data_IF_973080795384
#
_entry.id   IF_973080795384
#
_cell.length_a   1.000
_cell.length_b   1.000
_cell.length_c   1.000
_cell.angle_alpha   90.00
_cell.angle_beta   90.00
_cell.angle_gamma   90.00
#
_symmetry.space_group_name_H-M   'P 1'
#
loop_
_entity.id
_entity.type
_entity.pdbx_description
1 polymer ?
#
# COMPACT_ATOMS: atom_id res chain seq x y z
N UNK A 1 56.50 0.97 50.82
CA UNK A 1 57.20 2.81 50.46
C UNK A 1 56.70 1.93 48.62
N UNK A 2 55.64 2.19 48.10
CA UNK A 2 55.23 1.80 46.74
C UNK A 2 56.13 3.00 46.20
N UNK A 3 56.65 2.44 44.38
CA UNK A 3 57.50 3.72 44.11
C UNK A 3 56.99 4.85 43.41
N UNK A 4 57.44 5.95 43.16
CA UNK A 4 56.47 6.98 42.54
C UNK A 4 56.34 6.69 41.11
N UNK A 5 57.03 5.60 40.01
CA UNK A 5 57.17 5.18 39.30
C UNK A 5 55.65 4.23 38.72
N UNK A 6 55.41 3.45 39.77
CA UNK A 6 53.87 2.61 39.48
C UNK A 6 53.03 3.50 39.87
N UNK A 7 52.83 4.79 40.25
CA UNK A 7 51.18 5.81 40.58
C UNK A 7 51.69 6.57 38.90
N UNK A 8 52.68 7.29 38.44
CA UNK A 8 52.14 7.65 37.31
C UNK A 8 51.73 6.79 36.21
N UNK A 9 52.48 5.67 36.22
CA UNK A 9 51.40 4.58 35.06
C UNK A 9 50.24 4.86 35.05
N UNK A 10 49.66 4.42 36.63
CA UNK A 10 47.95 4.29 36.59
C UNK A 10 47.74 5.50 36.74
N UNK A 11 48.21 7.02 36.87
CA UNK A 11 47.42 7.90 36.28
C UNK A 11 47.53 8.34 35.15
N UNK A 12 48.32 8.05 34.01
CA UNK A 12 48.26 8.20 32.62
C UNK A 12 46.96 7.24 31.87
N UNK A 13 47.63 5.88 32.65
CA UNK A 13 46.85 4.74 31.85
C UNK A 13 44.83 5.43 32.04
N UNK A 14 44.71 5.80 32.77
CA UNK A 14 43.27 6.56 33.47
C UNK A 14 42.81 7.72 32.60
N UNK A 15 44.10 9.20 32.04
CA UNK A 15 43.87 9.95 31.32
C UNK A 15 43.06 9.54 29.96
N UNK A 16 43.91 8.54 29.19
CA UNK A 16 43.97 7.80 28.45
C UNK A 16 41.97 7.25 27.73
N UNK A 17 42.20 6.79 28.86
CA UNK A 17 40.64 6.12 28.97
C UNK A 17 39.42 6.87 29.19
N UNK A 18 39.81 8.04 30.04
CA UNK A 18 38.79 9.18 29.60
C UNK A 18 38.48 9.87 28.41
N UNK A 19 39.56 10.09 27.56
CA UNK A 19 39.58 10.94 26.25
C UNK A 19 39.12 10.02 25.25
N UNK A 20 38.69 8.76 25.33
CA UNK A 20 37.87 8.00 24.14
C UNK A 20 36.74 9.14 23.58
N UNK A 21 37.23 9.28 22.60
CA UNK A 21 35.73 10.09 21.48
C UNK A 21 34.63 9.26 21.49
N UNK A 22 33.58 9.84 22.24
CA UNK A 22 32.52 9.04 22.21
C UNK A 22 31.64 9.23 21.02
N UNK A 23 32.09 8.89 19.90
CA UNK A 23 31.55 8.23 18.77
C UNK A 23 29.99 8.84 18.70
N UNK A 24 29.47 9.85 18.30
CA UNK A 24 28.32 10.54 18.33
C UNK A 24 28.31 9.55 16.90
N UNK A 25 27.56 8.42 17.08
CA UNK A 25 26.79 8.03 15.91
C UNK A 25 25.85 8.62 15.43
N UNK A 26 25.92 9.24 14.39
CA UNK A 26 24.55 10.12 13.92
C UNK A 26 23.87 8.90 13.29
N UNK A 27 22.58 9.14 14.04
CA UNK A 27 21.48 8.25 13.71
C UNK A 27 20.95 8.19 12.19
N UNK A 28 21.39 7.68 11.54
CA UNK A 28 20.13 8.04 9.91
C UNK A 28 18.71 7.29 10.60
N UNK A 29 18.02 8.43 10.61
CA UNK A 29 16.66 8.25 10.60
C UNK A 29 16.32 7.13 9.62
N UNK A 30 16.04 5.81 9.82
CA UNK A 30 15.14 5.15 8.63
C UNK A 30 14.18 5.34 8.09
N UNK A 31 13.18 6.50 8.64
CA UNK A 31 12.12 6.47 8.51
C UNK A 31 11.60 7.61 8.71
N UNK A 32 10.90 8.81 7.92
CA UNK A 32 10.20 9.87 8.35
C UNK A 32 8.66 9.76 8.59
N UNK A 33 8.28 10.51 9.19
CA UNK A 33 6.90 10.54 9.58
C UNK A 33 6.06 11.35 8.46
N UNK A 34 5.16 10.73 7.71
CA UNK A 34 4.25 10.68 6.67
C UNK A 34 3.20 11.83 6.99
N UNK A 35 2.58 12.84 6.63
CA UNK A 35 1.30 13.94 7.16
C UNK A 35 0.28 13.42 6.17
N UNK A 36 -1.01 12.90 6.42
CA UNK A 36 -2.05 13.37 5.80
C UNK A 36 -1.36 14.40 4.90
N UNK A 37 -1.66 15.57 5.40
CA UNK A 37 -1.39 16.45 4.51
C UNK A 37 -0.18 16.33 3.30
N UNK A 38 0.76 15.93 3.67
CA UNK A 38 1.32 15.48 2.54
C UNK A 38 1.06 14.55 1.52
N UNK A 39 0.00 13.70 1.32
CA UNK A 39 -0.60 12.71 0.87
C UNK A 39 -1.81 13.34 0.08
N UNK A 40 -2.21 15.09 0.59
CA UNK A 40 -3.17 15.35 0.02
C UNK A 40 -4.52 15.14 0.76
N UNK A 41 -4.83 14.41 1.89
CA UNK A 41 -5.50 13.91 2.47
C UNK A 41 -6.29 15.02 3.48
N UNK A 42 -5.72 15.82 3.52
CA UNK A 42 -6.07 16.87 4.59
C UNK A 42 -7.53 17.38 4.47
N UNK A 43 -8.03 17.72 3.42
CA UNK A 43 -9.27 18.34 2.65
C UNK A 43 -10.41 17.36 2.08
N UNK A 44 -10.08 15.69 2.01
CA UNK A 44 -10.55 14.86 1.07
C UNK A 44 -10.96 13.97 2.37
N UNK A 45 -12.66 14.18 2.19
CA UNK A 45 -13.59 13.15 2.73
C UNK A 45 -13.43 11.55 2.07
N UNK A 46 -13.25 10.73 2.83
CA UNK A 46 -13.29 9.48 2.36
C UNK A 46 -14.99 9.39 1.14
N UNK A 47 -14.72 8.91 0.32
CA UNK A 47 -16.02 8.34 -0.54
C UNK A 47 -16.19 7.02 -0.63
N UNK A 48 -17.72 6.48 -0.26
CA UNK A 48 -18.03 5.27 -1.07
C UNK A 48 -17.98 5.46 -2.26
N UNK A 49 -17.65 4.48 -3.47
CA UNK A 49 -18.63 4.26 -4.54
C UNK A 49 -18.69 3.33 -5.16
N UNK A 50 -20.31 2.93 -5.24
CA UNK A 50 -20.14 1.72 -6.08
C UNK A 50 -20.27 1.56 -7.63
N UNK A 51 -19.64 0.61 -8.16
CA UNK A 51 -19.66 0.35 -9.68
C UNK A 51 -20.30 -1.04 -10.12
N UNK A 52 -21.45 -1.01 -11.02
CA UNK A 52 -21.52 -1.95 -11.54
C UNK A 52 -21.79 -1.84 -13.10
N UNK A 53 -20.94 -3.23 -13.62
CA UNK A 53 -20.84 -2.98 -14.93
C UNK A 53 -20.62 -4.38 -15.22
N UNK A 54 -20.64 -4.97 -16.44
CA UNK A 54 -20.24 -6.19 -17.12
C UNK A 54 -19.32 -6.49 -18.21
N UNK A 55 -18.14 -7.25 -17.25
CA UNK A 55 -17.55 -7.90 -17.98
C UNK A 55 -17.37 -8.47 -19.39
N UNK A 56 -17.03 -8.36 -20.17
CA UNK A 56 -16.58 -9.54 -21.43
C UNK A 56 -15.36 -9.57 -21.70
N UNK A 57 -14.89 -10.78 -22.16
CA UNK A 57 -13.55 -11.22 -22.26
C UNK A 57 -12.77 -10.88 -23.78
N UNK A 58 -13.37 -9.64 -23.85
CA UNK A 58 -12.82 -8.88 -25.10
C UNK A 58 -12.02 -7.31 -24.50
N UNK A 59 -10.52 -7.42 -24.61
CA UNK A 59 -9.67 -6.19 -24.96
C UNK A 59 -9.99 -5.26 -25.98
N UNK A 60 -10.79 -4.13 -25.50
CA UNK A 60 -10.62 -3.66 -26.39
C UNK A 60 -12.38 -2.79 -26.96
N UNK A 61 -12.93 -2.36 -28.17
CA UNK A 61 -14.22 -1.52 -28.56
C UNK A 61 -13.80 -0.46 -28.94
N UNK A 62 -14.51 0.32 -29.74
CA UNK A 62 -14.70 1.67 -29.95
C UNK A 62 -15.35 2.60 -28.69
N UNK A 63 -16.16 1.98 -27.90
CA UNK A 63 -16.62 2.98 -27.49
C UNK A 63 -16.64 2.15 -25.58
N UNK A 64 -15.09 2.39 -25.24
CA UNK A 64 -15.15 2.52 -23.46
C UNK A 64 -15.66 2.78 -22.14
N UNK A 65 -16.54 2.29 -21.83
CA UNK A 65 -17.30 3.20 -20.81
C UNK A 65 -16.52 3.43 -19.83
N UNK A 66 -15.09 4.63 -19.77
CA UNK A 66 -14.28 4.67 -19.12
C UNK A 66 -14.90 6.11 -18.06
N UNK A 67 -15.67 6.82 -18.35
CA UNK A 67 -16.44 8.08 -18.08
C UNK A 67 -15.48 8.91 -17.15
N UNK A 68 -16.22 9.36 -16.14
CA UNK A 68 -15.52 10.16 -15.10
C UNK A 68 -13.89 9.51 -14.14
N UNK A 69 -13.65 8.16 -14.72
CA UNK A 69 -12.81 7.18 -13.82
C UNK A 69 -11.35 6.68 -14.56
N UNK A 70 -11.46 7.45 -15.95
CA UNK A 70 -10.74 7.32 -16.96
C UNK A 70 -9.49 7.16 -16.56
N UNK A 71 -8.61 6.47 -16.62
CA UNK A 71 -6.60 6.32 -16.24
C UNK A 71 -6.86 5.77 -14.80
N UNK A 72 -8.22 5.47 -13.97
CA UNK A 72 -7.79 5.14 -13.37
C UNK A 72 -7.78 3.57 -13.11
N UNK A 73 -7.07 2.55 -11.96
CA UNK A 73 -7.49 1.43 -11.78
C UNK A 73 -8.08 0.52 -10.07
N UNK A 74 -8.47 -0.11 -10.50
CA UNK A 74 -8.66 -1.35 -9.44
C UNK A 74 -8.01 -2.82 -9.22
N UNK A 75 -7.04 -2.75 -8.03
CA UNK A 75 -6.44 -4.51 -7.90
C UNK A 75 -7.56 -5.10 -7.41
N UNK A 76 -7.52 -6.33 -7.57
CA UNK A 76 -8.44 -7.57 -6.80
C UNK A 76 -8.05 -8.75 -6.78
N UNK A 77 -7.54 -9.12 -5.89
CA UNK A 77 -6.80 -10.08 -5.55
C UNK A 77 -7.83 -11.56 -4.75
N UNK A 78 -8.15 -12.73 -5.29
CA UNK A 78 -8.84 -13.19 -4.51
C UNK A 78 -9.03 -14.49 -5.30
N UNK A 79 -9.77 -15.39 -4.43
CA UNK A 79 -10.17 -17.17 -4.88
C UNK A 79 -11.46 -16.61 -5.99
N UNK A 80 -11.33 -17.67 -7.16
CA UNK A 80 -12.01 -16.81 -7.98
C UNK A 80 -12.68 -18.50 -8.31
N UNK A 81 -13.62 -18.98 -7.94
CA UNK A 81 -14.09 -19.99 -7.80
C UNK A 81 -15.36 -20.43 -8.90
N UNK A 82 -15.30 -20.20 -10.35
CA UNK A 82 -16.61 -19.55 -10.87
C UNK A 82 -18.11 -20.60 -11.08
N UNK A 83 -17.63 -21.76 -10.43
CA UNK A 83 -18.98 -22.46 -9.74
C UNK A 83 -19.70 -22.13 -8.81
N UNK A 84 -19.14 -20.93 -8.23
CA UNK A 84 -20.05 -20.75 -6.57
C UNK A 84 -20.86 -19.09 -7.63
N UNK A 85 -22.45 -19.32 -7.01
CA UNK A 85 -23.08 -18.11 -7.90
C UNK A 85 -22.78 -16.57 -7.44
N UNK A 86 -21.98 -16.72 -6.54
CA UNK A 86 -21.44 -15.01 -6.22
C UNK A 86 -19.94 -15.35 -5.33
N UNK A 87 -19.59 -14.90 -6.26
CA UNK A 87 -17.99 -14.62 -6.05
C UNK A 87 -17.35 -13.37 -5.21
N UNK A 88 -17.32 -13.59 -4.07
CA UNK A 88 -16.58 -12.16 -3.00
C UNK A 88 -14.88 -11.86 -3.39
N UNK A 89 -14.51 -10.96 -3.65
CA UNK A 89 -13.12 -10.89 -4.10
C UNK A 89 -12.57 -9.55 -3.15
N UNK A 90 -11.89 -8.97 -2.24
CA UNK A 90 -11.16 -7.77 -1.92
C UNK A 90 -11.05 -7.14 -2.84
N UNK A 91 -10.71 -6.25 -2.63
CA UNK A 91 -10.08 -4.67 -3.08
C UNK A 91 -8.80 -4.24 -2.80
N UNK A 92 -7.42 -4.70 -2.97
CA UNK A 92 -6.04 -4.37 -2.42
C UNK A 92 -6.05 -3.56 -2.59
N UNK A 93 -6.35 -2.75 -3.36
CA UNK A 93 -5.35 -1.38 -4.18
C UNK A 93 -6.79 -0.43 -5.03
N UNK A 94 -5.55 0.35 -5.67
CA UNK A 94 -5.92 1.23 -7.00
C UNK A 94 -5.08 2.05 -7.43
N UNK A 95 -5.63 3.23 -8.44
CA UNK A 95 -4.97 4.02 -9.09
C UNK A 95 -5.77 5.40 -9.50
N UNK A 96 -5.13 6.22 -9.58
CA UNK A 96 -5.94 7.72 -10.10
C UNK A 96 -7.05 8.10 -9.08
N UNK A 97 -8.34 7.98 -9.35
CA UNK A 97 -8.95 8.27 -8.62
C UNK A 97 -9.13 7.56 -7.02
N UNK A 98 -9.28 6.14 -7.59
CA UNK A 98 -9.37 5.14 -6.59
C UNK A 98 -7.94 4.61 -6.06
N UNK A 99 -6.86 5.75 -6.02
CA UNK A 99 -5.91 5.71 -4.45
C UNK A 99 -6.46 5.46 -3.47
N UNK A 100 -5.30 4.91 -2.66
CA UNK A 100 -5.61 4.41 -1.23
C UNK A 100 -7.22 3.49 -1.34
N UNK A 101 -7.73 2.92 -2.42
CA UNK A 101 -9.51 1.75 -2.76
C UNK A 101 -8.50 1.00 -1.87
N UNK A 102 -9.88 0.93 -0.69
CA UNK A 102 -10.16 -0.43 -0.43
C UNK A 102 -11.47 -0.97 -0.11
N UNK A 103 -12.11 -2.08 -0.66
CA UNK A 103 -13.66 -2.49 -0.59
C UNK A 103 -13.12 -4.25 -0.66
N UNK A 104 -14.39 -4.44 -2.22
CA UNK A 104 -14.73 -5.82 -2.45
C UNK A 104 -15.60 -5.49 -3.42
N UNK A 105 -15.73 -6.65 -4.16
CA UNK A 105 -15.93 -6.83 -5.51
C UNK A 105 -16.96 -8.49 -5.12
N UNK A 106 -18.30 -7.66 -6.18
CA UNK A 106 -19.00 -9.01 -6.12
C UNK A 106 -19.12 -9.35 -7.82
N UNK A 107 -18.59 -10.95 -8.15
CA UNK A 107 -18.53 -11.23 -9.29
C UNK A 107 -19.82 -12.48 -9.72
N UNK A 108 -20.63 -12.38 -10.33
CA UNK A 108 -21.78 -13.18 -11.01
C UNK A 108 -21.90 -13.68 -12.46
N UNK A 109 -21.41 -14.60 -12.60
CA UNK A 109 -21.60 -15.02 -13.96
C UNK A 109 -23.05 -15.17 -14.43
N UNK A 110 -22.92 -14.60 -15.74
CA UNK A 110 -24.42 -13.65 -16.08
C UNK A 110 -24.68 -14.88 -17.66
N UNK A 111 -23.09 -15.64 -18.53
CA UNK A 111 -23.22 -16.13 -19.53
C UNK A 111 -21.65 -16.74 -19.54
N UNK A 112 -21.60 -18.02 -19.63
CA UNK A 112 -20.40 -18.70 -19.85
C UNK A 112 -20.30 -20.14 -21.02
N UNK A 113 -19.41 -19.73 -22.51
CA UNK A 113 -19.39 -20.50 -23.30
C UNK A 113 -17.94 -20.92 -23.45
N UNK A 114 -17.68 -21.40 -24.66
CA UNK A 114 -16.58 -22.00 -24.88
C UNK A 114 -15.43 -21.23 -25.58
N UNK A 115 -16.17 -19.75 -26.08
CA UNK A 115 -14.84 -18.37 -26.35
C UNK A 115 -15.62 -17.49 -25.43
N UNK A 116 -16.83 -17.08 -25.03
CA UNK A 116 -17.07 -15.90 -24.13
C UNK A 116 -17.78 -16.36 -22.85
N UNK A 117 -17.31 -15.21 -21.97
CA UNK A 117 -17.77 -15.16 -20.65
C UNK A 117 -18.39 -14.03 -20.80
N UNK A 118 -19.48 -13.94 -19.66
CA UNK A 118 -20.12 -12.59 -19.42
C UNK A 118 -20.08 -12.24 -18.04
N UNK A 119 -19.50 -11.78 -17.19
CA UNK A 119 -19.47 -11.58 -15.67
C UNK A 119 -19.21 -10.03 -15.15
N UNK A 120 -21.10 -10.08 -14.33
CA UNK A 120 -21.22 -9.37 -13.86
C UNK A 120 -20.91 -8.71 -12.49
N UNK A 121 -20.28 -7.00 -12.63
CA UNK A 121 -19.26 -7.18 -11.27
C UNK A 121 -20.25 -5.86 -10.60
N UNK A 122 -20.15 -5.91 -9.08
CA UNK A 122 -20.69 -4.87 -8.00
C UNK A 122 -19.40 -4.61 -7.14
N UNK A 123 -19.17 -3.94 -7.30
CA UNK A 123 -17.86 -3.15 -6.88
C UNK A 123 -18.40 -1.95 -5.18
N UNK A 124 -18.08 -2.03 -4.33
CA UNK A 124 -17.98 -1.53 -3.20
C UNK A 124 -16.65 -0.90 -2.89
N UNK A 125 -16.16 0.45 -3.17
CA UNK A 125 -14.88 0.71 -2.63
C UNK A 125 -15.09 1.83 -1.95
N UNK A 126 -14.11 2.03 -1.12
CA UNK A 126 -13.73 3.41 -0.29
C UNK A 126 -12.36 4.12 -1.08
N UNK A 127 -12.31 5.42 -1.11
CA UNK A 127 -11.41 6.37 -1.87
C UNK A 127 -11.49 7.65 -1.11
N UNK A 128 -10.90 8.36 -1.71
CA UNK A 128 -10.45 9.96 -1.42
C UNK A 128 -10.79 10.96 -2.62
#
# INVERSE_FOLDING_TARGET
MASPFFSAILLSSLILFSASPSLAAKTQRFARSISPSSLGLLDRAQKLSHLHFFLHDVVGGENRTAGKFNGSSLAVLGRNAVEDAVREMPVVGGSGVFRFATGYAQAKTHAFGALEAVVEYNVYVFHY
#
